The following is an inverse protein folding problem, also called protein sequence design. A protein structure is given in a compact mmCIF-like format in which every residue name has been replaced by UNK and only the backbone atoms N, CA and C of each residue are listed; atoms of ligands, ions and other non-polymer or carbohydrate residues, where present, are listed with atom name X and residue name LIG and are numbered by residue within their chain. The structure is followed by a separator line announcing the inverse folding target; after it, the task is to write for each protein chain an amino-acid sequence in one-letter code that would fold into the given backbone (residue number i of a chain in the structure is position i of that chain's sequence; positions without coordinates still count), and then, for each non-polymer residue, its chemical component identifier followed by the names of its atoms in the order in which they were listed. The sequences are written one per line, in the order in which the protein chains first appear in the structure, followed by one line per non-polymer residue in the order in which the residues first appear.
data_IF_357328057464
#
_entry.id   IF_357328057464
#
_cell.length_a   1.000
_cell.length_b   1.000
_cell.length_c   1.000
_cell.angle_alpha   90.00
_cell.angle_beta   90.00
_cell.angle_gamma   90.00
#
_symmetry.space_group_name_H-M   'P 1'
#
loop_
_entity.id
_entity.type
_entity.pdbx_description
1 polymer ?
#
# COMPACT_ATOMS: atom_id res chain seq x y z
N UNK A 1 22.63 7.70 0.88
CA UNK A 1 21.58 7.32 -0.22
C UNK A 1 20.95 7.59 -0.84
N UNK A 2 20.53 7.72 -2.44
CA UNK A 2 18.82 8.03 -2.88
C UNK A 2 18.58 6.98 -3.63
N UNK A 3 17.45 6.34 -3.21
CA UNK A 3 16.22 5.39 -3.57
C UNK A 3 15.77 6.02 -4.92
N UNK A 4 15.72 5.41 -6.08
CA UNK A 4 15.06 5.06 -6.99
C UNK A 4 13.42 4.76 -6.72
N UNK A 5 12.99 5.55 -7.46
CA UNK A 5 11.15 5.19 -7.30
C UNK A 5 11.00 4.23 -8.32
N UNK A 6 10.64 2.97 -8.42
CA UNK A 6 9.90 1.95 -8.96
C UNK A 6 8.79 2.00 -9.42
N UNK A 7 8.25 1.61 -10.34
CA UNK A 7 7.47 1.30 -10.90
C UNK A 7 6.33 0.03 -10.22
N UNK A 8 5.33 0.41 -9.47
CA UNK A 8 4.74 -1.10 -8.55
C UNK A 8 4.24 -1.89 -9.82
N UNK A 9 4.59 -3.40 -9.12
CA UNK A 9 3.24 -4.53 -9.68
C UNK A 9 3.42 -5.31 -8.36
N UNK A 10 2.59 -6.81 -8.90
CA UNK A 10 2.00 -7.30 -8.08
C UNK A 10 3.01 -8.50 -7.05
N UNK A 11 4.32 -8.58 -7.99
CA UNK A 11 5.43 -9.30 -7.71
C UNK A 11 6.49 -8.66 -7.12
N UNK A 12 6.98 -7.23 -7.16
CA UNK A 12 7.74 -6.46 -6.67
C UNK A 12 7.71 -6.51 -5.48
N UNK A 13 5.79 -5.92 -5.60
CA UNK A 13 5.70 -5.45 -3.80
C UNK A 13 4.88 -6.85 -2.89
N UNK A 14 5.25 -8.07 -3.29
CA UNK A 14 4.64 -9.32 -2.66
C UNK A 14 5.25 -8.60 -1.24
N UNK A 15 6.60 -8.45 -1.26
CA UNK A 15 7.09 -9.26 0.49
C UNK A 15 6.99 -7.52 1.25
N UNK A 16 6.17 -6.74 0.67
CA UNK A 16 5.80 -5.76 1.37
C UNK A 16 4.24 -5.03 1.65
N UNK A 17 3.09 -6.53 0.99
CA UNK A 17 1.81 -5.96 0.57
C UNK A 17 1.22 -6.91 -0.74
N UNK A 18 0.17 -5.98 -0.23
CA UNK A 18 -0.58 -6.61 -1.78
C UNK A 18 -1.10 -5.21 -2.47
N UNK A 19 -1.32 -5.19 -3.93
CA UNK A 19 -1.75 -4.31 -4.68
C UNK A 19 -3.21 -4.46 -4.87
N UNK A 20 -3.29 -3.33 -5.12
CA UNK A 20 -4.81 -2.81 -5.14
C UNK A 20 -5.50 -2.65 -6.49
N UNK A 21 -5.45 -3.46 -7.09
CA UNK A 21 -5.79 -3.20 -8.78
C UNK A 21 -6.80 -4.46 -8.92
N UNK A 22 -7.70 -3.48 -10.49
CA UNK A 22 -8.48 -3.96 -11.21
C UNK A 22 -7.51 -5.23 -12.46
N UNK A 23 -6.65 -4.41 -12.99
CA UNK A 23 -5.38 -4.72 -14.09
C UNK A 23 -5.39 -6.03 -14.05
N UNK A 24 -5.40 -7.20 -14.99
CA UNK A 24 -5.23 -8.50 -14.97
C UNK A 24 -6.25 -8.95 -14.21
N UNK A 25 -7.20 -8.93 -13.79
CA UNK A 25 -7.87 -9.14 -12.53
C UNK A 25 -9.26 -9.94 -13.21
N UNK A 26 -9.34 -11.21 -13.33
CA UNK A 26 -10.72 -11.13 -13.78
C UNK A 26 -12.21 -10.33 -13.42
N UNK A 27 -13.07 -9.86 -13.90
CA UNK A 27 -14.45 -9.24 -13.49
C UNK A 27 -15.64 -10.78 -13.87
N UNK A 28 -16.58 -9.75 -12.98
CA UNK A 28 -17.74 -10.90 -12.82
C UNK A 28 -18.65 -9.52 -13.66
N UNK A 29 -19.51 -9.60 -14.63
CA UNK A 29 -21.03 -8.93 -14.54
C UNK A 29 -21.68 -9.09 -13.88
N UNK A 30 -22.54 -8.36 -12.89
CA UNK A 30 -23.29 -8.04 -12.12
C UNK A 30 -24.23 -7.19 -11.96
N UNK A 31 -25.36 -6.69 -11.51
CA UNK A 31 -26.57 -6.15 -11.40
C UNK A 31 -27.07 -5.81 -12.98
N UNK A 32 -27.44 -7.16 -13.62
CA UNK A 32 -28.27 -6.87 -14.91
C UNK A 32 -27.14 -6.20 -16.22
N UNK A 33 -25.84 -6.63 -15.67
CA UNK A 33 -24.46 -6.39 -16.92
C UNK A 33 -24.52 -5.22 -16.46
N UNK A 34 -25.16 -3.85 -15.52
CA UNK A 34 -24.41 -2.92 -15.16
C UNK A 34 -23.22 -2.31 -14.36
N UNK A 35 -23.11 -3.71 -13.87
CA UNK A 35 -21.39 -3.51 -12.70
C UNK A 35 -20.41 -4.94 -13.31
N UNK A 36 -19.15 -4.25 -12.74
CA UNK A 36 -18.35 -5.18 -13.53
C UNK A 36 -17.65 -4.96 -11.66
N UNK A 37 -17.78 -6.26 -11.68
CA UNK A 37 -16.97 -6.86 -9.91
C UNK A 37 -15.76 -7.17 -9.99
N UNK A 38 -15.15 -6.98 -8.96
CA UNK A 38 -13.63 -7.80 -8.80
C UNK A 38 -13.39 -8.25 -7.83
N UNK A 39 -13.43 -9.70 -7.11
CA UNK A 39 -13.26 -10.16 -5.71
C UNK A 39 -12.02 -10.07 -5.29
N UNK A 40 -12.19 -10.41 -4.06
CA UNK A 40 -10.40 -10.86 -3.52
C UNK A 40 -9.10 -10.18 -3.72
N UNK A 41 -9.27 -8.80 -3.98
CA UNK A 41 -8.39 -7.68 -4.72
C UNK A 41 -7.08 -8.05 -3.84
N UNK A 42 -7.34 -8.09 -2.59
CA UNK A 42 -6.32 -7.95 -1.40
C UNK A 42 -7.16 -8.94 0.31
N UNK A 43 -6.22 -8.79 1.08
CA UNK A 43 -6.53 -9.58 2.66
C UNK A 43 -6.70 -8.69 3.42
N UNK A 44 -7.43 -8.27 3.90
CA UNK A 44 -7.57 -7.38 5.07
C UNK A 44 -6.60 -8.71 6.25
N UNK A 45 -6.05 -8.25 7.31
CA UNK A 45 -5.30 -8.63 8.06
C UNK A 45 -5.46 -7.92 9.62
N UNK A 46 -5.96 -9.35 10.32
CA UNK A 46 -6.21 -8.14 11.88
C UNK A 46 -5.43 -9.13 12.80
N UNK A 47 -4.56 -9.27 13.59
CA UNK A 47 -3.75 -10.03 14.03
C UNK A 47 -4.03 -9.78 15.96
N UNK A 48 -3.87 -8.79 16.34
CA UNK A 48 -4.59 -8.59 17.94
C UNK A 48 -5.71 -8.78 18.29
N UNK A 49 -5.97 -8.71 19.83
CA UNK A 49 -7.36 -9.02 20.27
C UNK A 49 -8.24 -7.86 20.07
N UNK A 50 -7.64 -6.59 19.17
CA UNK A 50 -9.16 -5.66 18.70
C UNK A 50 -9.50 -6.26 17.46
N UNK A 51 -10.64 -6.56 17.31
CA UNK A 51 -11.45 -7.12 16.16
C UNK A 51 -12.09 -6.20 15.70
N UNK A 52 -11.61 -4.54 15.66
CA UNK A 52 -12.51 -3.54 14.71
C UNK A 52 -11.53 -3.42 13.98
N UNK A 53 -11.81 -2.89 12.45
CA UNK A 53 -11.05 -2.28 11.33
C UNK A 53 -11.96 -1.10 11.38
N UNK A 54 -10.77 -0.14 11.24
CA UNK A 54 -10.99 1.29 11.27
C UNK A 54 -11.18 2.37 10.06
N UNK A 55 -12.02 2.97 9.28
CA UNK A 55 -11.84 3.83 7.80
C UNK A 55 -11.45 5.02 8.65
N UNK A 56 -10.31 6.06 8.13
CA UNK A 56 -9.97 7.07 8.28
C UNK A 56 -9.66 7.39 6.77
N UNK A 57 -9.57 8.55 6.69
CA UNK A 57 -9.14 9.65 5.51
C UNK A 57 -8.12 10.10 5.78
N UNK A 58 -7.02 10.48 5.51
CA UNK A 58 -5.97 11.33 5.05
C UNK A 58 -6.02 12.42 4.19
N UNK A 59 -6.06 13.63 4.73
CA UNK A 59 -5.82 15.07 3.68
C UNK A 59 -4.06 15.72 3.55
N UNK A 60 -3.38 14.94 2.98
CA UNK A 60 -2.01 15.26 3.14
C UNK A 60 -1.53 16.67 1.88
N UNK A 61 -0.62 17.34 2.36
CA UNK A 61 -0.21 18.41 1.25
C UNK A 61 1.10 17.59 0.27
N UNK A 62 1.33 17.91 -0.69
CA UNK A 62 2.30 17.61 -1.75
C UNK A 62 3.64 18.02 -1.41
N UNK A 63 4.56 16.37 -0.96
CA UNK A 63 5.37 17.06 -0.22
C UNK A 63 6.68 17.64 -1.62
N UNK A 64 7.98 17.72 -1.56
CA UNK A 64 8.86 18.52 -2.36
C UNK A 64 10.16 17.26 -2.12
N UNK A 65 10.45 17.19 -3.32
CA UNK A 65 11.41 16.67 -3.70
C UNK A 65 12.92 17.35 -3.84
N UNK A 66 13.68 16.41 -3.46
CA UNK A 66 14.06 15.16 -3.28
C UNK A 66 13.93 15.19 -1.79
N UNK A 67 12.80 14.09 -1.16
CA UNK A 67 12.50 13.84 -0.07
C UNK A 67 13.35 13.33 1.09
N UNK A 68 13.54 13.77 2.12
CA UNK A 68 14.66 12.96 2.87
C UNK A 68 13.87 12.02 3.97
N UNK A 69 14.17 10.81 4.21
CA UNK A 69 13.34 10.10 4.74
C UNK A 69 14.07 9.85 6.07
N UNK A 70 13.59 10.12 7.25
CA UNK A 70 14.33 10.04 8.42
C UNK A 70 13.71 9.31 9.21
N UNK A 71 12.12 8.64 9.04
CA UNK A 71 11.34 7.66 9.79
C UNK A 71 11.10 6.52 9.02
N UNK A 72 10.82 5.70 9.84
CA UNK A 72 9.94 4.44 9.59
C UNK A 72 9.09 4.14 10.66
N UNK A 73 7.75 3.89 9.96
CA UNK A 73 6.64 3.11 11.21
C UNK A 73 6.08 1.80 10.96
N UNK A 74 5.77 1.24 11.96
CA UNK A 74 5.29 -0.06 11.32
C UNK A 74 3.99 -0.49 12.23
N UNK A 75 2.50 -1.36 11.58
CA UNK A 75 1.80 -1.63 12.49
C UNK A 75 1.39 -3.50 12.53
N UNK A 76 2.20 -3.55 14.10
CA UNK A 76 1.95 -4.87 14.06
C UNK A 76 1.39 -5.69 14.48
N UNK A 77 -0.28 -5.18 14.67
CA UNK A 77 -1.04 -6.27 14.80
C UNK A 77 -2.48 -6.08 13.45
N UNK A 78 -2.10 -5.18 12.74
CA UNK A 78 -2.96 -5.43 11.05
C UNK A 78 -2.14 -4.67 9.90
N UNK A 79 -2.73 -5.39 8.33
CA UNK A 79 -2.99 -4.91 7.55
C UNK A 79 -3.23 -3.17 7.15
N UNK A 80 -2.90 -2.85 6.69
CA UNK A 80 -2.97 -1.12 6.56
C UNK A 80 -3.05 -0.65 4.87
N UNK A 81 -4.53 -0.63 4.30
CA UNK A 81 -4.76 -0.37 3.30
C UNK A 81 -4.93 1.11 2.90
N UNK A 82 -4.38 1.80 1.96
CA UNK A 82 -4.38 2.64 1.24
C UNK A 82 -5.07 2.95 -0.11
N UNK A 83 -5.96 3.47 -0.01
CA UNK A 83 -6.85 3.81 -1.26
C UNK A 83 -7.63 5.39 -1.43
N UNK A 84 -6.49 5.95 -2.86
CA UNK A 84 -7.00 6.94 -2.78
C UNK A 84 -8.25 7.37 -3.27
N UNK A 85 -8.97 8.34 -2.87
CA UNK A 85 -10.47 9.18 -3.31
C UNK A 85 -10.46 9.78 -4.19
N UNK A 86 -9.53 10.36 -5.06
CA UNK A 86 -8.77 11.47 -5.77
C UNK A 86 -8.37 10.32 -7.13
N UNK A 87 -8.23 10.54 -8.25
CA UNK A 87 -7.36 9.94 -9.57
C UNK A 87 -5.88 11.41 -8.64
N UNK A 88 -4.92 10.39 -8.37
CA UNK A 88 -3.96 10.99 -7.74
C UNK A 88 -2.39 9.65 -8.08
N UNK A 89 -1.61 10.26 -8.08
CA UNK A 89 -0.31 9.07 -7.90
C UNK A 89 0.39 9.48 -6.65
N UNK A 90 0.52 8.45 -5.66
CA UNK A 90 2.09 8.65 -4.46
C UNK A 90 2.43 7.63 -4.38
N UNK A 91 3.57 8.09 -3.92
CA UNK A 91 4.73 7.29 -3.64
C UNK A 91 5.10 6.71 -2.05
N UNK A 92 5.61 5.53 -1.96
CA UNK A 92 5.42 4.80 -0.65
C UNK A 92 6.86 4.15 -0.71
N UNK A 93 8.09 4.96 0.86
CA UNK A 93 8.81 3.99 1.28
C UNK A 93 8.69 2.98 1.61
N UNK A 94 9.19 1.88 1.65
CA UNK A 94 8.70 0.51 2.66
C UNK A 94 10.68 -0.71 2.58
N UNK A 95 10.27 -0.91 3.69
CA UNK A 95 11.18 -2.15 4.42
C UNK A 95 10.34 -3.07 4.60
N UNK A 96 11.33 -4.34 4.36
CA UNK A 96 11.07 -5.84 4.91
C UNK A 96 10.59 -5.67 6.34
N UNK A 97 9.73 -6.82 7.01
CA UNK A 97 9.70 -7.02 8.13
C UNK A 97 11.11 -7.15 8.88
N UNK A 98 11.13 -6.55 10.15
CA UNK A 98 12.55 -6.93 11.05
C UNK A 98 12.05 -6.27 12.16
N UNK A 99 12.91 -6.41 13.34
CA UNK A 99 13.01 -5.97 14.57
C UNK A 99 13.29 -4.63 14.67
N UNK A 100 14.22 -4.17 13.56
CA UNK A 100 15.04 -2.79 12.73
C UNK A 100 14.83 -2.63 11.49
N UNK A 101 14.40 -1.83 10.77
CA UNK A 101 14.52 -0.92 9.73
C UNK A 101 15.95 -1.61 9.25
N UNK A 102 16.15 -2.28 8.01
CA UNK A 102 17.00 -2.45 7.17
C UNK A 102 17.81 -1.60 6.07
N UNK A 103 18.40 -0.86 6.64
CA UNK A 103 18.68 0.59 5.62
C UNK A 103 18.68 0.26 3.83
N UNK A 104 19.28 -1.02 4.09
CA UNK A 104 19.76 -1.29 2.59
C UNK A 104 19.07 -2.31 2.03
N UNK A 105 17.53 -2.28 2.58
CA UNK A 105 16.57 -3.25 2.25
C UNK A 105 15.48 -2.11 1.70
N UNK A 106 15.40 -0.79 1.93
CA UNK A 106 14.82 0.20 1.64
C UNK A 106 14.58 0.77 0.13
N UNK A 107 13.13 0.03 0.02
CA UNK A 107 12.59 0.01 -1.24
C UNK A 107 11.74 1.34 -1.97
N UNK A 108 11.20 1.98 -2.80
CA UNK A 108 10.49 3.02 -3.01
C UNK A 108 9.31 2.79 -4.41
N UNK A 109 8.29 2.49 -4.23
CA UNK A 109 7.19 2.11 -5.16
C UNK A 109 6.20 3.51 -5.50
N UNK A 110 5.64 3.88 -6.96
CA UNK A 110 5.21 4.69 -7.55
C UNK A 110 3.95 3.93 -7.46
N UNK A 111 2.87 4.35 -7.02
CA UNK A 111 1.53 3.66 -7.05
C UNK A 111 0.74 4.46 -8.19
N UNK A 112 0.99 4.08 -9.33
CA UNK A 112 -0.53 4.82 -10.03
C UNK A 112 -1.81 5.18 -9.73
N UNK A 113 -2.31 6.31 -10.41
CA UNK A 113 -4.03 6.51 -10.20
C UNK A 113 -4.74 5.44 -10.39
N UNK A 114 -5.83 5.30 -9.34
CA UNK A 114 -6.79 4.79 -9.25
C UNK A 114 -6.32 3.33 -8.70
N UNK A 115 -4.93 3.10 -8.46
CA UNK A 115 -4.76 1.86 -7.74
C UNK A 115 -4.17 2.31 -5.92
N UNK A 116 -4.93 1.28 -5.18
CA UNK A 116 -4.29 1.70 -4.19
C UNK A 116 -3.06 0.11 -3.61
N UNK A 117 -2.69 0.43 -2.39
CA UNK A 117 -2.33 -0.58 -1.45
C UNK A 117 -2.66 -0.89 -0.24
N UNK A 118 -2.19 -2.47 0.46
CA UNK A 118 -2.49 -3.25 1.48
C UNK A 118 -1.33 -3.23 1.92
N UNK A 119 -0.49 -3.09 2.99
CA UNK A 119 0.85 -3.42 3.96
C UNK A 119 0.32 -4.18 4.59
N UNK A 120 1.33 -5.51 4.67
CA UNK A 120 1.09 -6.72 5.61
C UNK A 120 1.24 -6.23 6.65
N UNK A 121 1.20 -6.85 7.90
CA UNK A 121 1.40 -5.98 9.27
C UNK A 121 3.22 -6.47 9.23
N UNK A 122 3.57 -5.83 10.08
CA UNK A 122 5.10 -5.43 10.57
C UNK A 122 6.04 -4.90 9.60
N UNK A 123 5.48 -5.08 8.21
CA UNK A 123 6.36 -4.06 7.39
C UNK A 123 6.41 -2.51 7.72
N UNK A 124 7.76 -2.21 7.58
CA UNK A 124 7.83 -0.79 7.72
C UNK A 124 7.79 0.15 6.33
N UNK A 125 7.46 1.35 6.84
CA UNK A 125 7.29 2.45 5.85
C UNK A 125 6.79 3.52 6.44
N UNK A 126 7.63 4.37 5.68
CA UNK A 126 7.29 6.09 5.68
C UNK A 126 5.84 6.81 5.63
N UNK A 127 5.63 7.05 6.68
CA UNK A 127 4.04 7.61 6.83
C UNK A 127 3.82 8.76 5.78
N UNK A 128 2.58 8.76 4.92
CA UNK A 128 2.23 9.21 3.96
C UNK A 128 2.17 10.66 3.76
#
# INVERSE_FOLDING_TARGET
MYLDVKKINKENFSKFGQLISTKNVKSENINTNTTKSFYDLVNVQILGNDNQCRINIFKGKKRQFPLHINMLENHPFSSQAFIPLQKTTFIVVVAPISKIPNLNSIEAFKIPSEEGINFSPKVWHFPL
#
